data_IF_904960347208
#
_entry.id   IF_904960347208
#
_cell.length_a   1.000
_cell.length_b   1.000
_cell.length_c   1.000
_cell.angle_alpha   90.00
_cell.angle_beta   90.00
_cell.angle_gamma   90.00
#
_symmetry.space_group_name_H-M   'P 1'
#
loop_
_entity.id
_entity.type
_entity.pdbx_description
1 polymer ?
#
# COMPACT_ATOMS: atom_id res chain seq x y z
N UNK A 1 8.76 8.58 12.19
CA UNK A 1 7.47 7.76 12.14
C UNK A 1 7.24 7.54 10.89
N UNK A 2 6.13 5.91 10.62
CA UNK A 2 6.09 5.13 9.87
C UNK A 2 4.61 5.21 9.69
N UNK A 3 4.29 4.62 8.52
CA UNK A 3 2.99 4.17 8.06
C UNK A 3 3.06 3.35 6.98
N UNK A 4 1.75 2.47 7.09
CA UNK A 4 1.33 1.75 5.96
C UNK A 4 -0.30 2.06 5.49
N UNK A 5 -0.05 2.09 4.07
CA UNK A 5 -1.46 2.79 3.31
C UNK A 5 -1.84 1.55 2.59
N UNK A 6 -3.10 1.34 2.56
CA UNK A 6 -4.04 0.42 1.41
C UNK A 6 -4.22 1.33 0.68
N UNK A 7 -4.02 0.23 -1.11
CA UNK A 7 -4.14 1.28 -2.44
C UNK A 7 -4.54 -0.24 -3.43
N UNK A 8 -5.48 0.48 -3.90
CA UNK A 8 -5.60 -0.19 -5.40
C UNK A 8 -4.97 0.11 -6.51
N UNK A 9 -3.61 0.67 -6.49
CA UNK A 9 -2.97 0.91 -7.54
C UNK A 9 -2.10 -0.17 -8.58
N UNK A 10 -2.20 -1.47 -7.56
CA UNK A 10 -1.28 -2.81 -8.11
C UNK A 10 -2.61 -3.56 -8.38
N UNK A 11 -3.44 -3.44 -7.70
CA UNK A 11 -4.20 -4.43 -8.16
C UNK A 11 -5.74 -4.40 -8.02
N UNK A 12 -6.17 -3.79 -8.90
CA UNK A 12 -7.35 -2.36 -8.82
C UNK A 12 -9.12 -3.40 -8.72
N UNK A 13 -8.82 -4.42 -9.48
CA UNK A 13 -10.19 -5.04 -9.34
C UNK A 13 -10.26 -6.11 -8.23
N UNK A 14 -9.24 -6.69 -7.72
CA UNK A 14 -9.26 -7.34 -6.66
C UNK A 14 -9.47 -6.76 -5.71
N UNK A 15 -8.54 -5.72 -5.31
CA UNK A 15 -8.40 -4.95 -3.98
C UNK A 15 -9.42 -4.14 -4.28
N UNK A 16 -10.40 -3.76 -4.88
CA UNK A 16 -11.92 -3.04 -5.00
C UNK A 16 -12.89 -3.81 -4.61
N UNK A 17 -12.89 -5.43 -4.94
CA UNK A 17 -13.83 -6.40 -4.87
C UNK A 17 -13.74 -6.26 -2.98
N UNK A 18 -12.57 -6.54 -2.80
CA UNK A 18 -11.71 -7.04 -0.99
C UNK A 18 -12.86 -5.26 -0.45
N UNK A 19 -12.69 -4.46 -0.89
CA UNK A 19 -13.26 -3.15 0.05
C UNK A 19 -14.70 -3.00 -0.37
N UNK A 20 -15.28 -3.97 -1.01
CA UNK A 20 -16.55 -3.64 -1.26
C UNK A 20 -16.97 -4.52 -0.39
N UNK A 21 -16.75 -5.61 0.25
CA UNK A 21 -16.82 -7.15 0.90
C UNK A 21 -16.98 -6.32 2.64
N UNK A 22 -15.73 -5.32 2.93
CA UNK A 22 -15.58 -4.40 4.16
C UNK A 22 -16.48 -3.48 4.14
N UNK A 23 -16.94 -2.63 3.20
CA UNK A 23 -18.52 -1.75 3.01
C UNK A 23 -19.56 -2.64 3.38
N UNK A 24 -19.66 -3.91 2.89
CA UNK A 24 -21.43 -4.59 2.95
C UNK A 24 -20.83 -5.15 4.76
N UNK A 25 -19.73 -5.35 5.03
CA UNK A 25 -19.80 -5.33 6.85
C UNK A 25 -19.52 -4.46 7.37
N UNK A 26 -19.94 -2.86 7.02
CA UNK A 26 -20.05 -1.85 8.09
C UNK A 26 -18.71 -1.09 8.04
N UNK A 27 -17.66 -1.80 7.18
CA UNK A 27 -16.48 -1.14 7.78
C UNK A 27 -15.35 -0.93 6.37
N UNK A 28 -15.98 0.59 6.45
CA UNK A 28 -15.23 0.90 4.80
C UNK A 28 -14.02 1.74 4.65
N UNK A 29 -13.43 1.20 3.70
CA UNK A 29 -11.53 1.63 3.39
C UNK A 29 -11.72 2.97 2.49
N UNK A 30 -10.73 3.35 3.30
CA UNK A 30 -10.37 4.54 2.09
C UNK A 30 -8.83 4.43 1.59
N UNK A 31 -8.92 3.27 0.33
CA UNK A 31 -7.51 2.93 -0.30
C UNK A 31 -7.23 4.39 -0.69
N UNK A 32 -5.88 4.55 -1.14
CA UNK A 32 -5.09 6.34 -0.89
C UNK A 32 -3.82 5.55 -2.23
N UNK A 33 -4.21 6.54 -3.68
CA UNK A 33 -3.31 6.36 -4.77
C UNK A 33 -1.96 7.08 -3.93
N UNK A 34 -0.44 6.56 -5.09
CA UNK A 34 0.43 7.32 -4.61
C UNK A 34 0.45 8.34 -4.57
N UNK A 35 -0.09 9.16 -5.08
CA UNK A 35 0.10 10.54 -5.00
C UNK A 35 -0.78 11.13 -3.80
N UNK A 36 -1.94 10.99 -3.40
CA UNK A 36 -2.39 10.94 -2.21
C UNK A 36 -1.50 10.31 -1.10
N UNK A 37 -0.81 9.28 -0.95
CA UNK A 37 0.26 8.66 -0.20
C UNK A 37 1.45 10.07 0.30
N UNK A 38 2.13 10.46 -1.01
CA UNK A 38 2.83 11.49 -1.02
C UNK A 38 2.11 12.98 -0.39
N UNK A 39 1.02 13.44 -0.53
CA UNK A 39 0.48 14.10 0.31
C UNK A 39 0.52 14.45 1.90
N UNK A 40 0.39 13.02 2.27
CA UNK A 40 0.62 12.97 3.82
C UNK A 40 1.95 12.80 4.91
N UNK A 41 2.95 12.89 3.50
CA UNK A 41 4.58 13.30 4.17
C UNK A 41 5.03 14.73 3.81
N UNK A 42 4.25 15.18 2.75
CA UNK A 42 4.74 16.76 2.53
C UNK A 42 5.50 17.76 3.78
N UNK A 43 6.45 18.31 3.72
CA UNK A 43 6.76 19.00 4.34
C UNK A 43 8.32 17.89 5.60
N UNK A 44 8.07 16.89 5.25
CA UNK A 44 9.00 15.94 5.68
C UNK A 44 10.21 15.59 4.56
N UNK A 45 10.71 14.74 5.25
CA UNK A 45 12.15 14.46 4.54
C UNK A 45 12.00 12.57 4.65
N UNK A 46 11.91 11.97 3.58
CA UNK A 46 11.40 10.60 3.59
C UNK A 46 12.37 9.79 3.91
N UNK A 47 12.93 8.86 4.41
CA UNK A 47 13.75 7.94 4.80
C UNK A 47 13.79 7.18 3.18
N UNK A 48 15.03 6.63 2.93
CA UNK A 48 14.85 6.33 1.40
C UNK A 48 14.79 4.59 1.69
N UNK A 49 13.66 3.82 1.08
CA UNK A 49 13.65 4.52 -0.34
C UNK A 49 12.50 5.36 -0.76
N UNK A 50 11.99 6.00 0.35
CA UNK A 50 10.79 6.55 0.27
C UNK A 50 9.37 5.75 0.49
N UNK A 51 8.41 6.14 -0.50
CA UNK A 51 7.03 5.60 -0.05
C UNK A 51 7.30 4.53 -1.38
N UNK A 52 7.14 3.08 -1.32
CA UNK A 52 6.99 1.98 -2.10
C UNK A 52 6.04 0.96 -1.25
N UNK A 53 5.81 -0.21 -1.94
CA UNK A 53 5.24 -1.14 -1.58
C UNK A 53 6.13 -2.19 -0.34
N UNK A 54 5.45 -2.62 0.84
CA UNK A 54 5.94 -2.99 2.06
C UNK A 54 6.90 -4.02 1.59
N UNK A 55 6.78 -4.60 0.83
CA UNK A 55 7.79 -5.93 0.44
C UNK A 55 9.35 -5.73 -0.12
N UNK A 56 9.41 -4.28 -0.56
CA UNK A 56 10.41 -3.83 -1.10
C UNK A 56 10.93 -2.55 -0.30
N UNK A 57 10.35 -2.50 0.67
CA UNK A 57 11.06 -1.04 1.89
C UNK A 57 12.23 -2.02 2.74
N UNK A 58 12.91 -1.96 2.88
CA UNK A 58 14.32 -2.14 3.29
C UNK A 58 14.48 -3.94 3.60
N UNK A 59 14.21 -4.93 2.36
CA UNK A 59 13.74 -6.38 2.38
C UNK A 59 15.46 -6.66 3.02
N UNK A 60 15.30 -7.85 4.18
CA UNK A 60 16.59 -8.52 4.99
C UNK A 60 17.16 -9.61 4.06
N UNK A 61 16.14 -10.04 2.72
CA UNK A 61 16.65 -11.23 2.24
C UNK A 61 16.65 -12.26 2.59
N UNK A 62 15.52 -12.93 3.87
CA UNK A 62 14.64 -13.69 4.12
C UNK A 62 12.98 -14.01 3.63
N UNK A 63 13.03 -12.98 3.16
CA UNK A 63 11.52 -13.13 2.78
C UNK A 63 11.50 -14.35 1.35
N UNK A 64 9.86 -14.23 1.07
CA UNK A 64 9.91 -15.11 -0.26
C UNK A 64 10.06 -14.23 -1.41
N UNK A 65 10.96 -15.19 -2.46
CA UNK A 65 11.75 -14.36 -3.91
C UNK A 65 10.57 -14.10 -4.56
N UNK A 66 10.45 -13.12 -5.60
CA UNK A 66 9.90 -13.24 -6.43
C UNK A 66 8.52 -12.85 -6.65
N UNK A 67 7.92 -12.15 -4.74
CA UNK A 67 6.35 -11.64 -4.70
C UNK A 67 6.44 -11.08 -5.98
N UNK A 68 5.13 -10.84 -6.41
CA UNK A 68 4.99 -10.24 -7.57
C UNK A 68 4.18 -8.41 -6.94
N UNK A 69 4.18 -7.30 -7.51
CA UNK A 69 3.05 -5.99 -7.06
C UNK A 69 1.36 -6.20 -7.07
N UNK A 70 1.21 -7.16 -7.77
CA UNK A 70 -0.06 -7.20 -8.15
C UNK A 70 -0.40 -8.13 -6.62
N UNK A 71 0.13 -9.04 -6.07
CA UNK A 71 0.09 -9.69 -4.82
C UNK A 71 0.22 -9.19 -3.78
N UNK A 72 0.64 -7.89 -3.29
CA UNK A 72 0.83 -7.05 -1.75
C UNK A 72 0.34 -5.42 -2.50
N UNK A 73 -1.19 -5.96 -3.23
CA UNK A 73 -1.95 -4.51 -3.02
C UNK A 73 -2.87 -4.64 -1.64
#
# INVERSE_FOLDING_TARGET
LAMTIGTADFAPEEVGRVAGEYAARGMPMRLRTMEEAHELFEGLELAGPGIVQVHKWHPDGTGEQGIRDEDVA
#
